data_IF_266738316847
#
_entry.id   IF_266738316847
#
_cell.length_a   1.000
_cell.length_b   1.000
_cell.length_c   1.000
_cell.angle_alpha   90.00
_cell.angle_beta   90.00
_cell.angle_gamma   90.00
#
_symmetry.space_group_name_H-M   'P 1'
#
loop_
_entity.id
_entity.type
_entity.pdbx_description
1 polymer ?
#
# COMPACT_ATOMS: atom_id res chain seq x y z
N UNK A 1 14.43 -2.51 -4.26
CA UNK A 1 14.88 -2.88 -6.08
C UNK A 1 13.18 -1.94 -6.28
N UNK A 2 13.16 -1.25 -7.23
CA UNK A 2 11.53 -1.03 -7.79
C UNK A 2 11.03 -1.83 -9.15
N UNK A 3 10.35 -2.32 -9.55
CA UNK A 3 9.99 -2.59 -10.89
C UNK A 3 8.41 -2.04 -11.61
N UNK A 4 8.39 -0.99 -10.97
CA UNK A 4 6.90 -0.48 -11.47
C UNK A 4 5.70 -1.10 -10.56
N UNK A 5 4.18 -0.76 -11.32
CA UNK A 5 2.69 -1.55 -11.27
C UNK A 5 2.51 -2.02 -12.17
N UNK A 6 1.69 -3.35 -12.45
CA UNK A 6 0.89 -3.26 -13.40
C UNK A 6 -0.40 -3.12 -13.90
N UNK A 7 -1.16 -2.13 -14.73
CA UNK A 7 -2.37 -2.69 -14.73
C UNK A 7 -2.97 -2.76 -15.76
N UNK A 8 -3.92 -3.76 -15.16
CA UNK A 8 -4.67 -4.81 -16.47
C UNK A 8 -6.20 -3.96 -16.66
N UNK A 9 -6.88 -4.08 -18.06
CA UNK A 9 -9.02 -3.30 -18.07
C UNK A 9 -8.61 -4.42 -19.05
N UNK A 10 -10.04 -4.63 -18.69
CA UNK A 10 -11.17 -5.61 -19.59
C UNK A 10 -12.53 -4.44 -19.84
N UNK A 11 -13.03 -5.01 -20.88
CA UNK A 11 -14.19 -4.30 -21.21
C UNK A 11 -15.51 -4.68 -21.06
N UNK A 12 -15.63 -6.10 -20.69
CA UNK A 12 -16.67 -6.61 -20.12
C UNK A 12 -17.42 -6.74 -18.77
N UNK A 13 -16.52 -5.81 -18.03
CA UNK A 13 -16.94 -5.05 -16.66
C UNK A 13 -17.16 -6.70 -15.62
N UNK A 14 -16.99 -7.74 -16.25
CA UNK A 14 -16.27 -8.75 -15.34
C UNK A 14 -14.98 -8.63 -15.22
N UNK A 15 -14.33 -9.56 -13.62
CA UNK A 15 -13.41 -9.37 -13.42
C UNK A 15 -12.35 -10.53 -13.97
N UNK A 16 -11.18 -10.09 -13.68
CA UNK A 16 -9.71 -10.53 -14.33
C UNK A 16 -9.45 -11.61 -13.34
N UNK A 17 -9.77 -12.72 -13.88
CA UNK A 17 -9.48 -14.13 -12.71
C UNK A 17 -7.70 -14.00 -13.43
N UNK A 18 -6.78 -13.44 -12.50
CA UNK A 18 -5.68 -13.89 -12.93
C UNK A 18 -5.07 -15.15 -12.03
N UNK A 19 -4.82 -15.98 -12.17
CA UNK A 19 -4.15 -17.11 -11.57
C UNK A 19 -2.49 -17.76 -12.82
N UNK A 20 -1.75 -18.39 -11.51
CA UNK A 20 -0.27 -18.73 -12.63
C UNK A 20 0.80 -18.38 -11.18
N UNK A 21 1.96 -19.26 -11.73
CA UNK A 21 3.00 -19.56 -10.87
C UNK A 21 3.44 -17.92 -10.47
N UNK A 22 4.46 -17.27 -9.82
CA UNK A 22 5.70 -16.55 -9.21
C UNK A 22 4.66 -15.01 -9.62
N UNK A 23 3.49 -15.11 -9.37
CA UNK A 23 2.74 -14.06 -9.34
C UNK A 23 3.26 -12.22 -8.68
N UNK A 24 3.79 -12.75 -7.41
CA UNK A 24 4.38 -11.80 -6.79
C UNK A 24 5.19 -10.79 -7.35
N UNK A 25 6.45 -11.20 -8.20
CA UNK A 25 6.93 -10.62 -9.53
C UNK A 25 6.24 -9.52 -10.01
N UNK A 26 4.55 -9.89 -10.59
CA UNK A 26 4.37 -8.77 -11.11
C UNK A 26 3.60 -7.86 -10.33
N UNK A 27 3.21 -7.87 -8.93
CA UNK A 27 2.57 -7.47 -7.84
C UNK A 27 1.02 -8.07 -7.47
N UNK A 28 1.00 -9.30 -8.19
CA UNK A 28 -0.66 -9.92 -8.21
C UNK A 28 -0.43 -11.40 -7.08
N UNK A 29 0.56 -11.08 -6.45
CA UNK A 29 0.68 -12.65 -5.05
C UNK A 29 -0.42 -12.22 -4.09
N UNK A 30 -0.51 -13.54 -3.36
CA UNK A 30 -1.61 -13.20 -2.62
C UNK A 30 -1.03 -12.72 -1.01
N UNK A 31 0.12 -11.85 -1.07
CA UNK A 31 0.33 -11.32 -0.08
C UNK A 31 0.42 -9.83 -0.67
N UNK A 32 0.04 -9.40 -1.77
CA UNK A 32 -0.03 -8.20 -2.28
C UNK A 32 -1.79 -7.36 -2.21
N UNK A 33 -1.44 -6.00 -1.60
CA UNK A 33 -2.94 -5.49 -2.35
C UNK A 33 -2.96 -4.18 -3.43
N UNK A 34 -3.89 -5.03 -4.01
CA UNK A 34 -4.46 -4.64 -5.48
C UNK A 34 -5.93 -4.16 -5.96
N UNK A 35 -5.53 -3.17 -6.58
CA UNK A 35 -7.08 -2.27 -6.66
C UNK A 35 -7.98 -2.50 -7.56
N UNK A 36 -9.46 -2.75 -7.60
CA UNK A 36 -9.84 -3.19 -9.15
C UNK A 36 -11.01 -2.78 -8.87
N UNK A 37 -11.91 -2.44 -10.25
CA UNK A 37 -13.23 -1.52 -10.09
C UNK A 37 -13.35 -1.71 -11.39
N UNK A 38 -15.19 -1.60 -11.78
CA UNK A 38 -15.33 -1.84 -12.54
C UNK A 38 -16.22 -0.43 -12.48
N UNK A 39 -15.94 0.71 -13.84
CA UNK A 39 -16.30 2.24 -13.51
C UNK A 39 -17.30 2.16 -15.07
N UNK A 40 -19.16 2.18 -14.71
CA UNK A 40 -19.65 2.86 -15.63
C UNK A 40 -19.68 4.31 -16.45
N UNK A 41 -20.12 4.42 -17.82
CA UNK A 41 -20.21 5.80 -18.41
C UNK A 41 -20.27 6.85 -17.96
N UNK A 42 -21.61 6.64 -16.57
CA UNK A 42 -22.30 7.48 -15.78
C UNK A 42 -21.18 7.98 -14.90
N UNK A 43 -20.35 7.27 -14.11
CA UNK A 43 -19.89 7.00 -13.00
C UNK A 43 -18.40 8.41 -13.47
N UNK A 44 -17.77 7.72 -14.71
CA UNK A 44 -16.44 8.28 -15.57
C UNK A 44 -16.39 9.87 -15.20
N UNK A 45 -18.30 10.05 -15.51
CA UNK A 45 -18.26 11.70 -15.78
C UNK A 45 -18.47 12.61 -13.96
N UNK A 46 -18.50 11.57 -13.29
CA UNK A 46 -18.11 12.28 -11.63
C UNK A 46 -16.77 12.22 -11.30
N UNK A 47 -16.40 13.30 -10.36
CA UNK A 47 -15.28 13.06 -9.46
C UNK A 47 -14.93 11.69 -8.93
N UNK A 48 -13.68 10.89 -9.56
CA UNK A 48 -13.49 9.84 -9.15
C UNK A 48 -12.80 9.94 -7.84
N UNK A 49 -13.63 8.47 -7.59
CA UNK A 49 -13.35 8.18 -5.47
C UNK A 49 -11.59 7.95 -6.07
N UNK A 50 -10.92 7.90 -4.71
CA UNK A 50 -9.37 7.32 -4.66
C UNK A 50 -9.24 6.26 -5.12
N UNK A 51 -10.01 5.30 -4.72
CA UNK A 51 -9.89 3.64 -4.85
C UNK A 51 -10.41 3.18 -6.26
N UNK A 52 -11.12 4.17 -7.17
CA UNK A 52 -11.61 3.91 -8.33
C UNK A 52 -9.85 4.75 -9.39
N UNK A 53 -9.56 5.55 -8.95
CA UNK A 53 -8.40 6.39 -9.49
C UNK A 53 -7.59 5.86 -9.67
N UNK A 54 -6.67 4.76 -7.99
CA UNK A 54 -5.90 3.62 -7.96
C UNK A 54 -5.96 2.82 -8.91
N UNK A 55 -7.19 1.96 -9.14
CA UNK A 55 -8.12 0.62 -9.82
C UNK A 55 -7.14 1.29 -11.19
N UNK A 56 -7.93 2.28 -11.78
CA UNK A 56 -7.52 2.83 -12.96
C UNK A 56 -5.79 3.38 -13.20
N UNK A 57 -4.95 2.87 -12.36
CA UNK A 57 -3.63 3.03 -12.61
C UNK A 57 -3.08 4.78 -12.38
N UNK A 58 -3.92 5.77 -11.52
CA UNK A 58 -3.68 7.00 -10.60
C UNK A 58 -2.75 6.65 -9.73
N UNK A 59 -2.48 5.89 -9.09
CA UNK A 59 -1.97 6.05 -7.61
C UNK A 59 -2.20 6.62 -6.46
N UNK A 60 -3.39 6.97 -6.96
CA UNK A 60 -4.47 7.78 -5.84
C UNK A 60 -5.01 7.40 -4.61
N UNK A 61 -5.04 6.03 -4.36
CA UNK A 61 -4.92 5.53 -3.10
C UNK A 61 -4.13 5.94 -1.93
N UNK A 62 -4.74 6.80 -1.19
CA UNK A 62 -3.30 7.45 -0.10
C UNK A 62 -2.59 5.93 0.58
N UNK A 63 -2.42 4.90 -0.02
CA UNK A 63 -0.91 3.90 0.41
C UNK A 63 -0.19 4.73 0.96
N UNK A 64 -0.31 5.17 1.89
CA UNK A 64 0.92 6.31 2.60
C UNK A 64 2.40 5.43 2.78
N UNK A 65 3.38 6.09 3.00
CA UNK A 65 4.89 5.43 3.10
C UNK A 65 4.28 4.43 3.80
N UNK A 66 4.39 3.02 3.85
CA UNK A 66 4.19 1.80 4.73
C UNK A 66 5.65 1.20 5.57
N UNK A 67 5.66 1.85 6.49
CA UNK A 67 6.99 1.17 7.26
C UNK A 67 7.13 -0.29 8.16
N UNK A 68 6.87 -0.92 6.92
CA UNK A 68 6.44 -2.51 7.28
C UNK A 68 7.72 -3.15 8.38
N UNK A 69 7.39 -3.43 9.32
CA UNK A 69 8.40 -4.13 10.50
C UNK A 69 8.85 -3.67 11.36
N UNK A 70 8.63 -2.11 11.76
CA UNK A 70 8.87 -1.40 12.34
C UNK A 70 7.47 -1.26 13.48
N UNK A 71 7.41 -0.72 14.58
CA UNK A 71 6.63 -0.18 15.84
C UNK A 71 6.27 1.55 15.43
N UNK A 72 7.56 2.26 15.25
CA UNK A 72 7.81 3.68 15.01
C UNK A 72 8.41 4.31 13.53
N UNK A 73 8.15 5.12 13.36
CA UNK A 73 9.21 5.78 12.09
C UNK A 73 10.58 6.22 13.18
N UNK A 74 11.06 6.02 14.21
CA UNK A 74 12.02 6.42 14.89
C UNK A 74 12.61 5.07 15.31
N UNK A 75 12.08 3.89 15.17
CA UNK A 75 12.33 2.73 15.39
C UNK A 75 13.31 2.30 13.92
N UNK A 76 12.57 2.65 12.77
CA UNK A 76 12.88 2.67 11.29
C UNK A 76 13.88 2.98 11.05
N UNK A 77 14.44 4.50 11.58
CA UNK A 77 15.49 5.02 11.73
C UNK A 77 16.88 4.45 12.20
N UNK A 78 16.23 4.32 13.59
CA UNK A 78 17.84 3.65 14.45
C UNK A 78 17.60 2.37 13.69
N UNK A 79 17.56 1.43 12.85
CA UNK A 79 17.63 0.14 12.53
C UNK A 79 19.05 0.23 11.65
N UNK A 80 19.66 -0.55 11.41
CA UNK A 80 20.87 -0.99 10.59
C UNK A 80 20.20 -1.39 9.40
N UNK A 81 21.16 -0.57 8.13
CA UNK A 81 21.01 -0.61 7.08
C UNK A 81 19.73 0.36 6.43
N UNK A 82 19.35 1.54 7.71
CA UNK A 82 18.48 2.42 7.26
C UNK A 82 18.89 3.58 6.62
N UNK A 83 20.19 3.88 6.57
CA UNK A 83 20.62 5.05 6.44
C UNK A 83 20.63 6.27 7.70
N UNK A 84 19.94 6.14 8.45
CA UNK A 84 19.68 6.83 9.36
C UNK A 84 19.93 6.35 11.17
N UNK A 85 21.16 5.56 10.78
CA UNK A 85 21.30 4.74 12.02
C UNK A 85 22.09 5.57 13.35
N UNK A 86 22.25 5.48 14.02
CA UNK A 86 24.10 6.28 15.26
C UNK A 86 24.69 6.11 14.29
N UNK A 87 25.54 7.81 13.80
CA UNK A 87 26.84 8.04 13.46
C UNK A 87 26.69 8.29 11.94
N UNK A 88 25.50 7.84 11.15
CA UNK A 88 25.28 8.33 9.71
C UNK A 88 25.43 9.56 9.29
N UNK A 89 25.10 10.64 10.68
CA UNK A 89 25.19 12.25 10.70
C UNK A 89 23.87 12.42 10.47
N UNK A 90 22.74 10.94 10.01
CA UNK A 90 21.32 11.82 9.77
C UNK A 90 20.52 10.93 11.06
N UNK A 91 20.69 10.33 11.91
CA UNK A 91 19.75 10.41 12.67
C UNK A 91 19.00 10.69 13.67
N UNK A 92 18.03 10.28 14.42
CA UNK A 92 17.06 10.53 15.34
C UNK A 92 17.88 11.72 16.11
N UNK A 93 17.42 13.11 16.50
CA UNK A 93 17.93 14.04 17.01
C UNK A 93 19.82 14.58 16.78
N UNK A 94 19.86 14.31 15.32
CA UNK A 94 20.86 15.20 14.84
C UNK A 94 20.64 16.78 14.89
N UNK A 95 20.10 17.61 15.43
CA UNK A 95 19.42 18.50 15.30
C UNK A 95 19.32 18.99 13.94
N UNK A 96 19.40 18.08 12.29
CA UNK A 96 18.64 18.24 11.19
C UNK A 96 17.53 17.72 10.82
N UNK A 97 16.47 17.65 11.70
CA UNK A 97 15.42 17.04 11.93
C UNK A 97 14.84 15.83 10.89
N UNK A 98 16.09 15.44 10.47
CA UNK A 98 15.32 14.27 8.98
C UNK A 98 13.94 13.29 9.30
N UNK A 99 13.91 13.24 10.83
CA UNK A 99 12.27 12.62 11.00
C UNK A 99 11.32 13.14 10.53
N UNK A 100 11.15 14.51 10.27
CA UNK A 100 10.13 15.35 9.54
C UNK A 100 9.86 14.68 7.98
N UNK A 101 10.33 14.55 7.45
CA UNK A 101 10.56 13.92 6.01
C UNK A 101 9.67 12.93 5.85
N UNK A 102 9.34 11.87 6.89
CA UNK A 102 8.50 11.01 7.23
C UNK A 102 7.15 11.35 8.12
N UNK A 103 6.43 12.46 7.89
CA UNK A 103 5.33 13.12 8.78
C UNK A 103 4.12 12.16 8.71
N UNK A 104 4.27 11.87 7.09
CA UNK A 104 2.99 10.91 6.33
C UNK A 104 3.36 9.30 6.33
N UNK A 105 4.26 9.44 6.94
CA UNK A 105 4.74 7.63 7.07
C UNK A 105 4.03 6.92 7.73
N UNK A 106 3.39 5.48 7.72
CA UNK A 106 2.41 4.68 8.65
C UNK A 106 3.17 3.53 8.99
N UNK A 107 3.90 3.63 10.21
CA UNK A 107 4.62 2.12 10.77
C UNK A 107 3.87 1.35 11.46
N UNK A 108 4.17 0.13 10.82
CA UNK A 108 3.09 -1.28 10.76
C UNK A 108 4.29 -2.22 11.31
N UNK A 109 4.06 -2.86 12.56
CA UNK A 109 4.91 -4.27 13.07
C UNK A 109 4.32 -5.47 13.08
N UNK A 110 2.89 -5.46 12.99
CA UNK A 110 1.98 -6.71 12.36
C UNK A 110 1.16 -6.29 11.30
N UNK A 111 0.85 -7.48 11.00
CA UNK A 111 -0.46 -7.17 10.11
C UNK A 111 -1.65 -6.98 10.57
N UNK A 112 -1.75 -7.64 11.63
CA UNK A 112 -3.39 -7.14 12.47
C UNK A 112 -3.41 -5.46 12.31
N UNK A 113 -2.62 -4.85 12.16
CA UNK A 113 -2.23 -3.20 12.38
C UNK A 113 -2.74 -3.02 10.84
N UNK A 114 -3.02 -3.56 9.86
CA UNK A 114 -3.24 -3.20 8.17
C UNK A 114 -4.86 -2.57 8.34
N UNK A 115 -5.74 -2.76 8.94
CA UNK A 115 -6.95 -1.71 9.31
C UNK A 115 -7.02 -0.81 9.30
N UNK A 116 -5.37 0.18 10.16
CA UNK A 116 -5.04 1.38 9.52
C UNK A 116 -5.06 1.74 8.37
N UNK A 117 -4.35 1.21 7.69
CA UNK A 117 -4.04 1.38 6.21
C UNK A 117 -5.47 1.06 5.30
N UNK A 118 -5.86 0.12 5.14
CA UNK A 118 -6.96 -0.37 4.71
C UNK A 118 -8.08 -0.69 5.28
N UNK A 119 -9.21 -1.28 4.61
CA UNK A 119 -10.76 -1.22 5.24
C UNK A 119 -10.79 -2.66 5.93
N UNK A 120 -9.89 -3.50 6.18
CA UNK A 120 -9.95 -4.32 6.55
C UNK A 120 -10.70 -5.10 7.99
N UNK A 121 -11.57 -4.24 7.97
CA UNK A 121 -12.06 -4.70 9.79
C UNK A 121 -13.49 -5.91 9.53
N UNK A 122 -13.83 -6.21 10.42
CA UNK A 122 -14.52 -7.23 10.55
C UNK A 122 -16.35 -6.45 10.43
N UNK A 123 -17.03 -6.91 9.29
CA UNK A 123 -18.01 -6.85 8.66
C UNK A 123 -17.91 -6.13 7.27
N UNK A 124 -16.72 -5.36 7.06
CA UNK A 124 -16.46 -4.68 5.70
C UNK A 124 -16.07 -5.50 4.59
N UNK A 125 -16.93 -6.81 4.39
CA UNK A 125 -16.43 -7.80 3.46
C UNK A 125 -14.98 -8.19 2.75
N UNK A 126 -13.79 -7.13 3.15
CA UNK A 126 -12.52 -7.22 3.02
C UNK A 126 -12.26 -8.11 4.17
N UNK A 127 -12.44 -8.32 5.57
CA UNK A 127 -12.15 -8.69 6.52
C UNK A 127 -10.69 -9.91 6.32
N UNK A 128 -9.95 -10.31 7.28
CA UNK A 128 -9.25 -11.10 6.87
C UNK A 128 -9.80 -12.50 6.52
N UNK A 129 -9.60 -13.68 5.99
CA UNK A 129 -10.04 -14.79 5.58
C UNK A 129 -11.57 -14.88 4.97
N UNK A 130 -11.74 -13.82 4.61
CA UNK A 130 -13.32 -13.48 3.80
C UNK A 130 -12.76 -13.75 2.20
N UNK A 131 -11.63 -14.15 1.62
CA UNK A 131 -11.33 -14.54 0.41
C UNK A 131 -11.20 -13.58 -0.28
N UNK A 132 -11.40 -12.22 -0.01
CA UNK A 132 -11.44 -10.98 -0.60
C UNK A 132 -10.94 -9.89 -0.04
N UNK A 133 -9.59 -10.94 0.74
CA UNK A 133 -8.65 -9.86 1.79
C UNK A 133 -7.53 -8.71 1.17
N UNK A 134 -7.48 -8.98 -0.23
CA UNK A 134 -6.76 -8.79 -0.75
C UNK A 134 -6.69 -7.89 -1.73
#
# INVERSE_FOLDING_TARGET
>A
ENYGGLSLVKNDGKDILISGSNLSFAGFGATQFISQASVSLRESKGKIDANIADAMGFGSANKGVVLGGYSSVSAYMSSAGSGFSSGSGYSVGSGKNYSTGFANAIAISAASQLSTVYNVSAGSGFSSGSTLSQ
#
